data_IF_538373964031
#
_entry.id   IF_538373964031
#
_cell.length_a   1.000
_cell.length_b   1.000
_cell.length_c   1.000
_cell.angle_alpha   90.00
_cell.angle_beta   90.00
_cell.angle_gamma   90.00
#
_symmetry.space_group_name_H-M   'P 1'
#
loop_
_entity.id
_entity.type
_entity.pdbx_description
1 polymer ?
#
# COMPACT_ATOMS: atom_id res chain seq x y z
N UNK A 1 -31.52 -26.02 -19.80
CA UNK A 1 -30.23 -26.79 -18.69
C UNK A 1 -29.55 -25.51 -18.21
N UNK A 2 -29.64 -24.75 -17.46
CA UNK A 2 -29.11 -23.34 -17.28
C UNK A 2 -28.19 -23.78 -16.28
N UNK A 3 -26.70 -23.15 -16.87
CA UNK A 3 -24.96 -22.61 -16.09
C UNK A 3 -25.21 -21.19 -15.78
N UNK A 4 -25.52 -21.07 -14.15
CA UNK A 4 -25.94 -20.25 -13.82
C UNK A 4 -24.70 -19.40 -13.61
N UNK A 5 -24.16 -18.03 -13.58
CA UNK A 5 -24.13 -16.85 -13.93
C UNK A 5 -22.72 -17.41 -12.75
N UNK A 6 -21.41 -18.15 -12.72
CA UNK A 6 -19.96 -18.10 -11.69
C UNK A 6 -19.03 -16.94 -12.90
N UNK A 7 -18.79 -16.34 -11.71
CA UNK A 7 -18.15 -15.37 -12.21
C UNK A 7 -16.76 -15.52 -13.01
N UNK A 8 -16.80 -17.63 -13.11
CA UNK A 8 -14.66 -17.39 -13.81
C UNK A 8 -15.57 -18.00 -15.46
N UNK A 9 -15.01 -16.99 -16.28
CA UNK A 9 -15.36 -17.75 -17.68
C UNK A 9 -14.08 -18.42 -17.87
N UNK A 10 -13.98 -19.69 -19.42
CA UNK A 10 -13.26 -20.26 -19.60
C UNK A 10 -12.87 -19.86 -20.91
N UNK A 11 -11.73 -19.83 -21.65
CA UNK A 11 -11.45 -19.58 -22.73
C UNK A 11 -12.62 -19.65 -23.68
N UNK A 12 -11.89 -18.74 -24.67
CA UNK A 12 -13.81 -18.97 -25.91
C UNK A 12 -15.44 -18.20 -24.82
N UNK A 13 -15.20 -17.92 -24.20
CA UNK A 13 -16.13 -16.81 -23.48
C UNK A 13 -15.84 -15.65 -22.75
N UNK A 14 -15.68 -14.61 -24.14
CA UNK A 14 -15.00 -13.56 -23.84
C UNK A 14 -16.14 -12.64 -22.68
N UNK A 15 -15.66 -11.55 -22.12
CA UNK A 15 -16.75 -10.69 -21.26
C UNK A 15 -17.98 -10.09 -22.26
N UNK A 16 -17.22 -9.30 -22.93
CA UNK A 16 -18.03 -8.91 -23.88
C UNK A 16 -17.26 -8.99 -25.04
N UNK A 17 -18.34 -8.57 -26.22
CA UNK A 17 -17.78 -8.79 -28.05
C UNK A 17 -17.02 -7.95 -28.40
N UNK A 18 -15.75 -7.99 -28.75
CA UNK A 18 -14.58 -6.88 -28.88
C UNK A 18 -14.81 -7.42 -30.46
N UNK A 19 -14.78 -6.32 -31.18
CA UNK A 19 -14.52 -5.87 -32.95
C UNK A 19 -13.74 -4.87 -33.42
N UNK A 20 -12.66 -5.29 -34.08
CA UNK A 20 -11.76 -4.27 -34.63
C UNK A 20 -10.41 -3.94 -33.51
N UNK A 21 -10.36 -4.83 -33.09
CA UNK A 21 -8.85 -4.46 -32.31
C UNK A 21 -7.75 -5.46 -33.10
N UNK A 22 -6.81 -5.02 -33.30
CA UNK A 22 -5.69 -6.14 -33.94
C UNK A 22 -4.42 -6.08 -32.72
N UNK A 23 -4.17 -6.88 -32.26
CA UNK A 23 -2.93 -7.36 -31.60
C UNK A 23 -1.88 -8.09 -32.09
N UNK A 24 -0.72 -6.92 -31.77
CA UNK A 24 0.51 -8.08 -32.29
C UNK A 24 1.41 -7.66 -31.24
N UNK A 25 2.01 -9.19 -31.87
CA UNK A 25 2.82 -10.38 -30.26
C UNK A 25 4.35 -9.89 -31.03
N UNK A 26 5.38 -10.24 -30.73
CA UNK A 26 6.67 -10.33 -30.96
C UNK A 26 6.91 -11.60 -30.29
N UNK A 27 7.84 -12.35 -30.58
CA UNK A 27 8.43 -13.44 -30.02
C UNK A 27 8.96 -13.58 -28.60
N UNK A 28 8.57 -13.78 -27.49
CA UNK A 28 9.99 -13.71 -26.07
C UNK A 28 11.41 -14.05 -26.49
N UNK A 29 11.54 -14.71 -27.58
CA UNK A 29 13.27 -14.95 -27.74
C UNK A 29 13.75 -14.14 -28.82
N UNK A 30 12.92 -13.57 -28.95
CA UNK A 30 13.60 -12.32 -30.14
C UNK A 30 13.57 -10.48 -28.76
N UNK A 31 12.84 -10.85 -27.95
CA UNK A 31 13.41 -9.83 -26.71
C UNK A 31 14.62 -9.73 -26.03
N UNK A 32 14.89 -8.43 -25.89
CA UNK A 32 15.59 -8.20 -24.55
C UNK A 32 14.66 -8.21 -23.20
N UNK A 33 14.89 -9.31 -22.65
CA UNK A 33 13.97 -9.57 -21.12
C UNK A 33 13.83 -8.24 -20.48
N UNK A 34 15.02 -7.63 -20.06
CA UNK A 34 15.14 -6.78 -19.38
C UNK A 34 15.54 -4.94 -19.44
N UNK A 35 15.50 -5.07 -21.34
CA UNK A 35 15.37 -3.95 -22.06
C UNK A 35 13.97 -3.21 -21.18
N UNK A 36 14.63 -1.86 -20.65
CA UNK A 36 13.85 -0.88 -19.94
C UNK A 36 13.50 -0.78 -18.46
N UNK A 37 14.67 -1.92 -17.91
CA UNK A 37 14.34 -2.11 -16.13
C UNK A 37 14.79 -0.77 -15.51
N UNK A 38 15.86 -0.37 -16.27
CA UNK A 38 16.52 0.96 -15.10
C UNK A 38 15.73 2.04 -15.90
N UNK A 39 16.07 2.59 -17.03
CA UNK A 39 15.02 3.36 -17.92
C UNK A 39 14.28 2.59 -19.21
N UNK A 40 12.70 3.01 -18.97
CA UNK A 40 12.05 4.10 -17.85
C UNK A 40 11.50 3.25 -16.63
N UNK A 41 11.33 1.81 -16.42
CA UNK A 41 11.22 1.34 -15.48
C UNK A 41 11.16 1.96 -14.15
N UNK A 42 12.67 2.00 -13.71
CA UNK A 42 12.50 2.46 -12.08
C UNK A 42 12.09 4.09 -11.96
N UNK A 43 11.53 4.66 -13.17
CA UNK A 43 10.66 6.60 -13.14
C UNK A 43 9.40 5.62 -12.72
N UNK A 44 8.79 4.79 -13.66
CA UNK A 44 7.44 3.97 -14.00
C UNK A 44 7.54 3.65 -12.11
N UNK A 45 8.18 2.85 -11.35
CA UNK A 45 8.03 2.39 -10.61
C UNK A 45 8.11 3.36 -9.32
N UNK A 46 8.46 4.30 -9.27
CA UNK A 46 8.57 5.48 -8.84
C UNK A 46 7.75 6.13 -8.47
N UNK A 47 7.04 6.72 -9.96
CA UNK A 47 5.88 7.22 -9.63
C UNK A 47 4.55 6.31 -9.05
N UNK A 48 4.52 5.22 -9.13
CA UNK A 48 3.35 4.45 -8.76
C UNK A 48 3.63 4.53 -7.15
N UNK A 49 4.60 4.14 -7.07
CA UNK A 49 4.87 4.01 -5.75
C UNK A 49 4.83 5.75 -4.60
N UNK A 50 4.88 6.77 -5.51
CA UNK A 50 5.06 7.73 -4.76
C UNK A 50 3.43 7.90 -4.75
N UNK A 51 2.48 7.53 -5.60
CA UNK A 51 0.41 7.50 -5.47
C UNK A 51 -0.12 6.86 -4.56
N UNK A 52 0.97 5.55 -4.12
CA UNK A 52 0.49 4.83 -3.09
C UNK A 52 1.25 5.38 -1.79
N UNK A 53 2.20 5.97 -1.36
CA UNK A 53 2.61 7.00 -0.21
C UNK A 53 1.78 7.64 0.15
N UNK A 54 1.20 8.28 -0.54
CA UNK A 54 -0.01 9.40 -0.52
C UNK A 54 -0.93 8.96 0.84
N UNK A 55 -1.66 7.47 0.12
CA UNK A 55 -2.45 7.06 0.97
C UNK A 55 -2.06 6.03 2.75
N UNK A 56 -0.82 4.99 2.24
CA UNK A 56 -0.02 5.00 3.26
C UNK A 56 0.65 5.90 4.20
N UNK A 57 1.33 6.70 3.84
CA UNK A 57 2.34 8.12 4.69
C UNK A 57 1.33 8.32 5.66
N UNK A 58 0.21 8.91 5.50
CA UNK A 58 -0.50 9.87 6.61
C UNK A 58 -0.81 8.69 7.91
N UNK A 59 -1.33 8.12 7.67
CA UNK A 59 -1.73 6.64 8.61
C UNK A 59 -0.27 6.30 9.51
N UNK A 60 0.36 6.19 8.74
CA UNK A 60 1.75 5.51 9.24
C UNK A 60 3.01 6.72 9.96
N UNK A 61 2.65 7.81 9.46
CA UNK A 61 3.30 9.33 10.09
C UNK A 61 2.48 9.43 11.73
N UNK A 62 1.00 9.34 10.75
CA UNK A 62 0.17 9.62 12.32
C UNK A 62 0.26 8.70 13.67
N UNK A 63 0.77 6.96 13.13
CA UNK A 63 0.84 6.06 14.31
C UNK A 63 2.36 6.21 15.06
N UNK A 64 2.79 6.73 13.92
CA UNK A 64 4.46 6.69 14.44
C UNK A 64 4.41 8.23 15.48
N UNK A 65 3.84 9.13 15.07
CA UNK A 65 3.70 10.39 16.33
C UNK A 65 3.34 10.26 17.30
N UNK A 66 2.38 9.20 17.62
CA UNK A 66 1.37 9.22 18.71
C UNK A 66 2.09 8.24 19.56
N UNK A 67 2.79 7.04 18.70
CA UNK A 67 3.35 5.99 19.63
C UNK A 67 4.58 7.05 20.51
N UNK A 68 5.62 7.78 19.86
CA UNK A 68 6.15 8.88 21.03
C UNK A 68 5.67 9.48 21.60
N UNK A 69 4.61 10.42 21.04
CA UNK A 69 4.25 11.19 22.22
C UNK A 69 3.58 9.77 23.75
N UNK A 70 3.18 9.06 23.28
CA UNK A 70 2.32 8.03 24.09
C UNK A 70 3.31 7.12 25.72
N UNK A 71 4.55 7.08 24.35
CA UNK A 71 6.20 6.51 25.81
C UNK A 71 6.69 7.52 26.01
N UNK A 72 6.62 9.20 25.72
CA UNK A 72 7.08 10.12 26.34
C UNK A 72 6.04 10.19 27.68
N UNK A 73 4.81 10.30 27.56
CA UNK A 73 4.16 10.89 28.27
C UNK A 73 3.48 9.19 29.73
N UNK A 74 4.12 8.21 29.01
CA UNK A 74 3.99 7.01 29.87
C UNK A 74 5.19 7.26 30.96
N UNK A 75 6.64 7.54 30.48
CA UNK A 75 7.84 7.55 31.28
C UNK A 75 7.64 8.82 32.42
N UNK A 76 6.94 9.94 31.69
CA UNK A 76 6.77 11.11 32.31
C UNK A 76 6.11 10.48 33.66
N UNK A 77 4.97 10.38 33.58
CA UNK A 77 4.05 9.48 34.72
C UNK A 77 4.59 8.54 35.60
N UNK A 78 5.32 8.18 35.16
CA UNK A 78 6.13 6.49 35.89
C UNK A 78 7.63 6.96 36.65
N UNK A 79 7.99 8.77 36.40
CA UNK A 79 9.02 9.33 37.13
C UNK A 79 8.45 9.45 38.50
N UNK A 80 9.05 9.10 39.46
CA UNK A 80 9.33 9.44 41.01
C UNK A 80 8.96 11.16 41.09
N UNK A 81 8.96 11.21 40.17
CA UNK A 81 8.66 13.05 40.39
C UNK A 81 7.84 13.68 40.39
N UNK A 82 7.21 13.17 39.13
CA UNK A 82 5.46 13.27 38.71
C UNK A 82 4.28 12.39 39.85
N UNK A 83 4.55 11.03 40.04
CA UNK A 83 3.77 10.21 41.38
C UNK A 83 4.67 11.19 42.68
N UNK A 84 5.23 11.88 43.11
CA UNK A 84 5.28 12.01 44.54
C UNK A 84 4.46 13.59 44.65
N UNK A 85 4.36 14.22 42.77
CA UNK A 85 3.74 15.60 43.01
C UNK A 85 2.49 15.49 43.45
N UNK A 86 1.63 16.68 44.03
CA UNK A 86 0.39 16.99 44.62
C UNK A 86 -0.76 16.65 42.99
N UNK A 87 -0.46 16.79 41.97
CA UNK A 87 -1.24 16.25 40.88
C UNK A 87 -1.44 14.62 41.12
N UNK A 88 -0.09 14.24 41.09
CA UNK A 88 -0.24 12.75 41.11
C UNK A 88 -1.03 11.96 42.33
N UNK A 89 -1.15 12.79 43.63
CA UNK A 89 -2.14 12.35 44.81
C UNK A 89 -3.51 12.80 44.69
N UNK A 90 -4.07 13.72 44.06
CA UNK A 90 -5.52 14.20 43.66
C UNK A 90 -5.95 13.37 42.59
N UNK A 91 -5.42 12.31 42.01
CA UNK A 91 -5.89 11.47 41.05
C UNK A 91 -6.12 10.02 41.44
N UNK A 92 -5.47 9.75 42.60
CA UNK A 92 -5.57 8.39 43.64
C UNK A 92 -6.40 8.82 44.70
#
# INVERSE_FOLDING_TARGET
MGGGGGGHKWWGTPQEFQTGFYEYGVSPFQQKLFKGFLNPGLFKFASRATRWAIFVGPPCLFFYSLKGWADSKFEYYNRKVYLMSDAAKEHH
#
